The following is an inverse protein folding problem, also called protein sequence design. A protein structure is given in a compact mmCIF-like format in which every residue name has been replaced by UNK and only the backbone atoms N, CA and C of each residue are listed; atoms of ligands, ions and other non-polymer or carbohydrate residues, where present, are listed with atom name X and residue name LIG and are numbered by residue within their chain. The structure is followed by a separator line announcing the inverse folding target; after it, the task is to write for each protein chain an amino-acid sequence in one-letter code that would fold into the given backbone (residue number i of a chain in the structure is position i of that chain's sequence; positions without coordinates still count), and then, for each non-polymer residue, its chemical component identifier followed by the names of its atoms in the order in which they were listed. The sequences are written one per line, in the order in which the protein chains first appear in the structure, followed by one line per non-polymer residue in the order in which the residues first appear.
data_IF_342674744688
#
_entry.id   IF_342674744688
#
_cell.length_a   1.000
_cell.length_b   1.000
_cell.length_c   1.000
_cell.angle_alpha   90.00
_cell.angle_beta   90.00
_cell.angle_gamma   90.00
#
_symmetry.space_group_name_H-M   'P 1'
#
loop_
_entity.id
_entity.type
_entity.pdbx_description
1 polymer ?
2 non-polymer ?
3 water ?
#
# COMPACT_ATOMS: atom_id res chain seq x y z
N UNK A 8 -26.64 -21.30 3.60
CA UNK A 8 -27.33 -20.53 2.56
C UNK A 8 -27.07 -21.17 1.20
N UNK A 9 -28.11 -21.26 0.37
CA UNK A 9 -27.98 -21.85 -0.99
C UNK A 9 -27.92 -20.79 -2.07
N UNK A 10 -28.24 -19.53 -1.74
CA UNK A 10 -28.18 -18.42 -2.72
C UNK A 10 -27.52 -17.24 -2.02
N UNK A 11 -26.30 -16.96 -2.47
CA UNK A 11 -25.54 -15.84 -1.84
C UNK A 11 -24.55 -15.22 -2.83
N UNK A 12 -24.22 -13.96 -2.55
CA UNK A 12 -23.30 -13.15 -3.37
C UNK A 12 -21.98 -13.05 -2.60
N UNK A 13 -20.89 -13.24 -3.37
CA UNK A 13 -19.50 -13.08 -2.86
C UNK A 13 -18.98 -11.79 -3.45
N UNK A 14 -18.64 -10.85 -2.58
CA UNK A 14 -18.03 -9.59 -3.09
C UNK A 14 -16.60 -9.53 -2.56
N UNK A 15 -15.63 -9.47 -3.49
CA UNK A 15 -14.22 -9.26 -3.10
C UNK A 15 -13.79 -7.90 -3.65
N UNK A 16 -12.78 -7.34 -3.01
CA UNK A 16 -12.23 -6.02 -3.42
C UNK A 16 -10.72 -6.12 -3.47
N UNK A 17 -10.14 -5.78 -4.63
CA UNK A 17 -8.68 -5.54 -4.74
C UNK A 17 -8.42 -4.14 -4.21
N UNK A 18 -7.80 -4.03 -3.04
CA UNK A 18 -7.67 -2.75 -2.33
C UNK A 18 -6.47 -1.97 -2.89
N UNK A 19 -5.30 -2.60 -2.94
CA UNK A 19 -4.06 -1.90 -3.37
C UNK A 19 -2.94 -2.88 -3.66
N UNK A 20 -2.05 -2.42 -4.50
CA UNK A 20 -0.74 -3.02 -4.81
C UNK A 20 0.40 -2.15 -4.20
N UNK A 21 1.38 -2.80 -3.56
CA UNK A 21 2.54 -2.08 -2.93
C UNK A 21 3.78 -2.75 -3.48
N UNK A 22 4.53 -1.97 -4.28
CA UNK A 22 5.69 -2.44 -5.06
C UNK A 22 6.73 -1.33 -4.93
N UNK A 23 7.19 -1.04 -3.73
CA UNK A 23 8.09 0.13 -3.52
C UNK A 23 9.36 0.11 -4.36
N UNK A 24 9.90 -1.07 -4.64
CA UNK A 24 11.12 -1.19 -5.46
C UNK A 24 10.80 -1.02 -6.95
N UNK A 25 9.53 -1.05 -7.38
CA UNK A 25 9.22 -0.98 -8.83
C UNK A 25 9.77 -2.20 -9.59
N UNK A 26 9.53 -3.43 -9.10
CA UNK A 26 10.20 -4.66 -9.65
C UNK A 26 9.16 -5.64 -10.15
N UNK A 27 9.65 -6.55 -10.99
CA UNK A 27 8.80 -7.65 -11.52
C UNK A 27 9.02 -8.86 -10.62
N UNK A 28 8.27 -9.91 -10.91
CA UNK A 28 8.37 -11.16 -10.16
C UNK A 28 9.78 -11.76 -10.27
N UNK A 29 10.49 -11.57 -11.36
CA UNK A 29 11.89 -12.08 -11.47
C UNK A 29 12.87 -11.19 -10.67
N UNK A 30 12.39 -10.12 -10.02
CA UNK A 30 13.25 -9.26 -9.18
C UNK A 30 13.90 -8.11 -9.94
N UNK A 31 13.78 -8.05 -11.26
CA UNK A 31 14.29 -6.93 -12.08
C UNK A 31 13.29 -5.77 -12.07
N UNK A 32 13.82 -4.57 -12.26
CA UNK A 32 13.05 -3.31 -12.34
C UNK A 32 12.09 -3.42 -13.50
N UNK A 33 10.81 -3.06 -13.29
CA UNK A 33 9.89 -2.79 -14.41
C UNK A 33 10.58 -1.93 -15.50
N UNK A 34 10.57 -2.38 -16.75
CA UNK A 34 11.09 -1.61 -17.92
C UNK A 34 12.55 -1.18 -17.66
N UNK A 35 13.25 -1.79 -16.68
CA UNK A 35 14.61 -1.38 -16.21
C UNK A 35 14.67 0.09 -15.79
N UNK A 36 13.54 0.67 -15.39
CA UNK A 36 13.42 2.04 -14.82
C UNK A 36 12.94 1.98 -13.38
N UNK A 37 12.08 1.01 -13.08
CA UNK A 37 11.42 0.98 -11.77
C UNK A 37 10.19 1.87 -11.78
N UNK A 38 9.71 2.24 -12.98
CA UNK A 38 8.52 3.08 -13.21
C UNK A 38 7.45 2.15 -13.78
N UNK A 39 6.82 1.36 -12.90
CA UNK A 39 5.93 0.24 -13.33
C UNK A 39 4.59 0.78 -13.91
N UNK A 40 3.96 0.00 -14.81
CA UNK A 40 2.71 0.40 -15.50
C UNK A 40 1.70 -0.72 -15.34
N UNK A 41 1.16 -0.92 -14.12
CA UNK A 41 0.41 -2.15 -13.82
C UNK A 41 -0.95 -2.26 -14.50
N UNK A 42 -1.15 -3.46 -15.04
CA UNK A 42 -2.40 -3.96 -15.65
C UNK A 42 -2.84 -5.16 -14.81
N UNK A 43 -4.04 -5.05 -14.25
CA UNK A 43 -4.52 -6.03 -13.24
C UNK A 43 -5.71 -6.76 -13.86
N UNK A 44 -5.55 -8.03 -14.04
CA UNK A 44 -6.66 -8.93 -14.45
C UNK A 44 -7.03 -9.81 -13.26
N UNK A 45 -8.23 -10.44 -13.28
CA UNK A 45 -8.58 -11.16 -12.05
C UNK A 45 -9.77 -12.10 -12.34
N UNK A 46 -9.88 -13.11 -11.50
CA UNK A 46 -10.91 -14.14 -11.66
C UNK A 46 -11.26 -14.69 -10.27
N UNK A 47 -12.55 -14.82 -9.99
CA UNK A 47 -12.95 -15.29 -8.67
C UNK A 47 -13.27 -16.78 -8.81
N UNK A 48 -12.39 -17.60 -8.28
CA UNK A 48 -12.33 -19.05 -8.58
C UNK A 48 -13.11 -19.77 -7.49
N UNK A 49 -14.25 -20.32 -7.87
CA UNK A 49 -15.13 -21.16 -7.00
C UNK A 49 -14.92 -22.66 -7.28
N UNK A 50 -14.42 -23.01 -8.47
CA UNK A 50 -14.28 -24.43 -8.87
C UNK A 50 -12.96 -25.04 -8.47
N UNK A 51 -11.84 -24.30 -8.45
CA UNK A 51 -10.52 -24.90 -8.13
C UNK A 51 -9.73 -24.05 -7.14
N UNK A 52 -10.36 -23.52 -6.06
CA UNK A 52 -9.68 -22.49 -5.26
C UNK A 52 -8.44 -23.02 -4.54
N UNK A 53 -8.36 -24.33 -4.34
CA UNK A 53 -7.21 -24.93 -3.59
C UNK A 53 -6.13 -25.49 -4.55
N UNK A 54 -6.27 -25.28 -5.84
CA UNK A 54 -5.33 -25.79 -6.86
C UNK A 54 -4.27 -24.76 -7.15
N UNK A 55 -3.16 -25.18 -7.78
CA UNK A 55 -2.15 -24.20 -8.18
C UNK A 55 -2.69 -23.09 -9.10
N UNK A 56 -2.04 -21.91 -8.97
CA UNK A 56 -2.34 -20.76 -9.86
C UNK A 56 -2.19 -21.32 -11.28
N UNK A 57 -3.09 -21.02 -12.25
CA UNK A 57 -4.16 -20.05 -12.11
C UNK A 57 -5.56 -20.56 -11.68
N UNK A 58 -5.67 -21.84 -11.29
CA UNK A 58 -6.94 -22.55 -10.98
C UNK A 58 -7.69 -23.01 -12.24
N UNK A 59 -9.03 -23.07 -12.18
CA UNK A 59 -9.97 -23.74 -13.14
C UNK A 59 -9.83 -23.11 -14.55
N UNK A 60 -9.63 -21.80 -14.61
CA UNK A 60 -9.87 -20.97 -15.82
C UNK A 60 -8.59 -20.15 -16.09
N UNK A 61 -8.05 -20.26 -17.31
CA UNK A 61 -6.74 -19.64 -17.66
C UNK A 61 -6.84 -18.11 -17.60
N UNK A 62 -5.74 -17.45 -17.19
CA UNK A 62 -5.65 -15.99 -17.03
C UNK A 62 -5.96 -15.27 -18.37
N UNK A 63 -5.76 -15.93 -19.52
CA UNK A 63 -6.06 -15.32 -20.83
C UNK A 63 -7.55 -14.97 -20.92
N UNK A 64 -8.43 -15.57 -20.10
CA UNK A 64 -9.89 -15.37 -20.18
C UNK A 64 -10.36 -14.37 -19.12
N UNK A 65 -9.47 -13.86 -18.28
CA UNK A 65 -9.78 -12.89 -17.20
C UNK A 65 -9.98 -11.47 -17.77
N UNK A 66 -10.86 -10.73 -17.09
CA UNK A 66 -11.20 -9.36 -17.43
C UNK A 66 -10.21 -8.41 -16.74
N UNK A 67 -9.95 -7.32 -17.42
CA UNK A 67 -9.06 -6.24 -16.89
C UNK A 67 -9.89 -5.46 -15.87
N UNK A 68 -9.34 -5.29 -14.65
CA UNK A 68 -9.99 -4.65 -13.48
C UNK A 68 -9.41 -3.25 -13.28
N UNK A 69 -8.12 -3.02 -13.69
CA UNK A 69 -7.42 -1.76 -13.35
C UNK A 69 -6.15 -1.65 -14.17
N UNK A 70 -5.85 -0.43 -14.64
CA UNK A 70 -4.62 -0.04 -15.36
C UNK A 70 -4.13 1.26 -14.76
N UNK A 71 -2.82 1.46 -14.66
CA UNK A 71 -2.22 2.78 -14.38
C UNK A 71 -0.91 2.81 -15.10
N UNK A 72 -0.48 4.03 -15.37
CA UNK A 72 0.84 4.35 -15.91
C UNK A 72 1.68 5.00 -14.80
N UNK A 73 2.92 4.56 -14.63
CA UNK A 73 3.89 5.17 -13.69
C UNK A 73 3.31 5.22 -12.28
N UNK A 74 2.78 4.09 -11.82
CA UNK A 74 2.28 3.94 -10.43
C UNK A 74 2.77 2.59 -9.90
N UNK A 75 3.74 2.59 -8.98
CA UNK A 75 4.30 1.36 -8.38
C UNK A 75 3.33 0.75 -7.36
N UNK A 76 2.59 1.61 -6.62
CA UNK A 76 1.88 1.27 -5.37
C UNK A 76 0.50 1.87 -5.45
N UNK A 77 -0.26 1.55 -6.53
CA UNK A 77 -1.59 2.12 -6.69
C UNK A 77 -2.61 1.66 -5.65
N UNK A 78 -3.45 2.61 -5.20
CA UNK A 78 -4.79 2.29 -4.65
C UNK A 78 -5.64 1.83 -5.84
N UNK A 79 -6.36 0.71 -5.65
CA UNK A 79 -7.17 0.02 -6.70
C UNK A 79 -8.66 0.15 -6.33
N UNK A 80 -9.09 -0.45 -5.23
CA UNK A 80 -10.46 -0.27 -4.72
C UNK A 80 -11.50 -0.72 -5.73
N UNK A 81 -11.22 -1.81 -6.47
CA UNK A 81 -12.13 -2.39 -7.49
C UNK A 81 -12.66 -3.79 -7.07
N UNK A 82 -13.94 -4.06 -7.36
CA UNK A 82 -14.64 -5.25 -6.87
C UNK A 82 -14.67 -6.35 -7.93
N UNK A 83 -14.62 -7.59 -7.48
CA UNK A 83 -14.85 -8.81 -8.31
C UNK A 83 -15.88 -9.60 -7.57
N UNK A 84 -17.04 -9.76 -8.23
CA UNK A 84 -18.28 -10.30 -7.62
C UNK A 84 -18.73 -11.52 -8.42
N UNK A 85 -19.03 -12.57 -7.69
CA UNK A 85 -19.67 -13.80 -8.24
C UNK A 85 -20.76 -14.28 -7.27
N UNK A 86 -21.81 -14.86 -7.88
CA UNK A 86 -22.92 -15.50 -7.06
C UNK A 86 -22.72 -17.01 -6.96
N UNK A 87 -23.00 -17.51 -5.75
CA UNK A 87 -23.12 -18.98 -5.58
C UNK A 87 -24.61 -19.33 -5.54
N UNK A 88 -25.11 -20.11 -6.49
CA UNK A 88 -26.58 -20.37 -6.69
C UNK A 88 -26.89 -21.87 -6.64
N UNK A 89 -27.79 -22.24 -5.73
CA UNK A 89 -28.34 -23.61 -5.68
C UNK A 89 -27.60 -24.51 -4.73
N UNK A 90 -26.68 -23.97 -3.93
CA UNK A 90 -25.92 -24.80 -3.01
C UNK A 90 -24.78 -24.02 -2.39
N UNK A 91 -23.96 -24.74 -1.61
CA UNK A 91 -22.91 -24.20 -0.72
C UNK A 91 -21.56 -24.16 -1.45
N UNK A 92 -20.64 -23.35 -0.93
CA UNK A 92 -19.22 -23.30 -1.30
C UNK A 92 -18.46 -23.03 -0.01
N UNK A 93 -17.28 -23.61 0.21
CA UNK A 93 -16.64 -23.37 1.53
C UNK A 93 -15.43 -22.45 1.38
N UNK A 94 -15.00 -22.20 0.15
CA UNK A 94 -13.94 -21.20 -0.07
C UNK A 94 -13.93 -20.72 -1.50
N UNK A 95 -13.21 -19.63 -1.71
CA UNK A 95 -13.18 -18.98 -3.03
C UNK A 95 -11.80 -18.32 -3.14
N UNK A 96 -11.22 -18.36 -4.33
CA UNK A 96 -9.86 -17.78 -4.48
C UNK A 96 -9.97 -16.66 -5.50
N UNK A 97 -9.69 -15.43 -5.05
CA UNK A 97 -9.57 -14.26 -5.94
C UNK A 97 -8.16 -14.32 -6.53
N UNK A 98 -8.06 -14.74 -7.79
CA UNK A 98 -6.79 -14.96 -8.51
C UNK A 98 -6.53 -13.61 -9.16
N UNK A 99 -5.33 -13.06 -9.02
CA UNK A 99 -5.01 -11.75 -9.64
C UNK A 99 -3.67 -11.88 -10.40
N UNK A 100 -3.69 -11.45 -11.64
CA UNK A 100 -2.43 -11.27 -12.40
C UNK A 100 -2.13 -9.77 -12.52
N UNK A 101 -0.90 -9.34 -12.23
CA UNK A 101 -0.46 -7.94 -12.48
C UNK A 101 0.70 -7.99 -13.51
N UNK A 102 0.48 -7.42 -14.69
CA UNK A 102 1.58 -7.29 -15.68
C UNK A 102 1.96 -5.82 -15.73
N UNK A 103 3.16 -5.59 -16.21
CA UNK A 103 3.45 -4.25 -16.77
C UNK A 103 2.86 -4.16 -18.18
N UNK A 104 2.31 -3.00 -18.54
CA UNK A 104 1.67 -2.71 -19.84
C UNK A 104 2.64 -2.91 -21.01
N UNK A 105 3.94 -2.74 -20.78
CA UNK A 105 4.95 -2.79 -21.87
C UNK A 105 5.43 -4.22 -22.11
N UNK A 106 5.56 -4.59 -23.39
CA UNK A 106 5.91 -5.96 -23.84
C UNK A 106 5.05 -6.98 -23.09
N UNK A 107 3.73 -6.82 -23.20
CA UNK A 107 2.82 -7.66 -22.37
C UNK A 107 3.28 -9.10 -22.41
N UNK A 108 3.39 -9.67 -23.61
CA UNK A 108 3.60 -11.13 -23.85
C UNK A 108 4.98 -11.58 -23.36
N UNK A 109 5.92 -10.66 -23.16
CA UNK A 109 7.37 -10.99 -23.10
C UNK A 109 8.00 -10.65 -21.74
N UNK A 110 7.68 -9.47 -21.19
CA UNK A 110 8.23 -9.04 -19.87
C UNK A 110 7.62 -9.94 -18.79
N UNK A 111 8.44 -10.41 -17.86
CA UNK A 111 7.90 -11.16 -16.67
C UNK A 111 6.76 -10.35 -16.07
N UNK A 112 5.78 -11.01 -15.49
CA UNK A 112 4.71 -10.33 -14.73
C UNK A 112 5.28 -9.59 -13.52
N UNK A 113 4.52 -8.62 -13.04
CA UNK A 113 4.72 -8.01 -11.71
C UNK A 113 4.38 -9.01 -10.62
N UNK A 114 3.29 -9.74 -10.78
CA UNK A 114 2.89 -10.68 -9.72
C UNK A 114 1.78 -11.59 -10.20
N UNK A 115 1.71 -12.73 -9.50
CA UNK A 115 0.63 -13.77 -9.58
C UNK A 115 0.20 -13.98 -8.14
N UNK A 116 -1.03 -13.56 -7.80
CA UNK A 116 -1.52 -13.47 -6.41
C UNK A 116 -2.72 -14.42 -6.30
N UNK A 117 -2.84 -15.11 -5.16
CA UNK A 117 -4.00 -15.92 -4.74
C UNK A 117 -4.46 -15.39 -3.39
N UNK A 118 -5.64 -14.74 -3.39
CA UNK A 118 -6.39 -14.19 -2.23
C UNK A 118 -7.49 -15.22 -1.87
N UNK A 119 -7.16 -16.19 -1.02
CA UNK A 119 -8.03 -17.32 -0.61
C UNK A 119 -8.87 -16.87 0.58
N UNK A 120 -10.18 -16.98 0.44
CA UNK A 120 -11.14 -16.51 1.47
C UNK A 120 -12.04 -17.69 1.86
N UNK A 121 -12.26 -17.85 3.16
CA UNK A 121 -13.25 -18.83 3.70
C UNK A 121 -14.68 -18.32 3.49
N UNK A 122 -15.61 -19.26 3.36
CA UNK A 122 -17.06 -18.97 3.33
C UNK A 122 -17.78 -19.94 4.26
N UNK A 123 -17.39 -19.96 5.53
CA UNK A 123 -18.11 -20.66 6.62
C UNK A 123 -19.47 -19.97 6.85
N UNK A 124 -20.36 -20.59 7.60
CA UNK A 124 -21.75 -20.11 7.73
C UNK A 124 -21.72 -18.67 8.21
N UNK A 125 -20.83 -18.39 9.15
CA UNK A 125 -20.67 -17.10 9.85
C UNK A 125 -20.16 -16.04 8.84
N UNK A 126 -19.55 -16.47 7.73
CA UNK A 126 -19.01 -15.55 6.70
C UNK A 126 -20.11 -15.08 5.74
N UNK A 127 -21.32 -15.64 5.79
CA UNK A 127 -22.44 -15.27 4.87
C UNK A 127 -23.57 -14.62 5.67
N UNK A 128 -23.71 -13.29 5.58
CA UNK A 128 -24.76 -12.50 6.28
C UNK A 128 -26.12 -12.85 5.67
N UNK A 129 -27.18 -12.59 6.44
CA UNK A 129 -28.59 -12.90 6.08
C UNK A 129 -29.03 -11.93 4.97
N UNK A 130 -28.30 -10.80 4.81
CA UNK A 130 -28.63 -9.78 3.79
C UNK A 130 -27.47 -8.81 3.66
N UNK A 131 -27.50 -8.03 2.58
CA UNK A 131 -26.37 -7.15 2.17
C UNK A 131 -26.16 -6.06 3.23
N UNK A 132 -27.23 -5.58 3.89
CA UNK A 132 -27.09 -4.45 4.84
C UNK A 132 -26.40 -4.93 6.13
N UNK A 133 -26.53 -6.21 6.52
CA UNK A 133 -25.90 -6.77 7.74
C UNK A 133 -24.53 -7.39 7.42
N UNK A 134 -24.15 -7.55 6.15
CA UNK A 134 -22.83 -8.06 5.75
C UNK A 134 -21.70 -7.18 6.32
N UNK A 135 -20.70 -7.76 6.94
CA UNK A 135 -19.50 -6.99 7.37
C UNK A 135 -18.39 -7.27 6.35
N UNK A 136 -17.67 -6.26 5.87
CA UNK A 136 -16.41 -6.54 5.14
C UNK A 136 -15.46 -7.23 6.12
N UNK A 137 -14.87 -8.33 5.70
CA UNK A 137 -13.69 -8.90 6.38
C UNK A 137 -12.52 -7.91 6.38
N UNK A 138 -11.46 -8.20 7.15
CA UNK A 138 -10.30 -7.32 7.19
C UNK A 138 -9.44 -7.34 5.91
N UNK A 139 -8.66 -6.27 5.67
CA UNK A 139 -7.64 -6.20 4.59
C UNK A 139 -6.70 -7.40 4.78
N UNK A 140 -6.53 -8.21 3.73
CA UNK A 140 -5.82 -9.52 3.79
C UNK A 140 -4.74 -9.52 2.71
N UNK A 141 -3.52 -9.85 3.10
CA UNK A 141 -2.38 -9.92 2.16
C UNK A 141 -2.52 -11.20 1.33
N UNK A 142 -2.60 -11.06 0.03
CA UNK A 142 -2.67 -12.18 -0.93
C UNK A 142 -1.30 -12.88 -1.02
N UNK A 143 -1.33 -14.17 -1.33
CA UNK A 143 -0.15 -15.07 -1.41
C UNK A 143 0.40 -14.95 -2.82
N UNK A 144 1.69 -14.70 -2.92
CA UNK A 144 2.29 -14.47 -4.26
C UNK A 144 3.13 -15.69 -4.63
N UNK A 145 3.30 -15.91 -5.93
CA UNK A 145 4.17 -17.00 -6.47
C UNK A 145 5.66 -16.63 -6.25
N UNK A 146 5.96 -15.33 -6.18
CA UNK A 146 7.31 -14.78 -5.99
C UNK A 146 7.29 -13.45 -5.24
N UNK A 147 8.47 -13.06 -4.79
CA UNK A 147 8.76 -11.72 -4.20
C UNK A 147 7.80 -11.48 -3.04
N UNK A 148 7.51 -12.53 -2.26
CA UNK A 148 6.60 -12.44 -1.10
C UNK A 148 7.11 -11.38 -0.13
N UNK A 149 6.24 -10.42 0.25
CA UNK A 149 6.53 -9.28 1.13
C UNK A 149 7.25 -8.07 0.47
N UNK A 150 7.68 -8.20 -0.77
CA UNK A 150 8.36 -7.11 -1.56
C UNK A 150 7.35 -6.55 -2.55
N UNK A 151 6.58 -7.43 -3.23
CA UNK A 151 5.50 -6.99 -4.13
C UNK A 151 4.21 -7.58 -3.52
N UNK A 152 3.41 -6.71 -2.93
CA UNK A 152 2.28 -7.15 -2.08
C UNK A 152 0.94 -6.70 -2.65
N UNK A 153 -0.07 -7.60 -2.59
CA UNK A 153 -1.47 -7.27 -2.97
C UNK A 153 -2.38 -7.53 -1.74
N UNK A 154 -3.27 -6.58 -1.48
CA UNK A 154 -4.21 -6.54 -0.37
C UNK A 154 -5.63 -6.55 -0.96
N UNK A 155 -6.44 -7.47 -0.40
CA UNK A 155 -7.85 -7.73 -0.79
C UNK A 155 -8.71 -8.01 0.45
N UNK A 156 -10.03 -7.90 0.31
CA UNK A 156 -10.96 -8.26 1.41
C UNK A 156 -12.24 -8.80 0.78
N UNK A 157 -13.04 -9.52 1.58
CA UNK A 157 -14.30 -10.04 1.04
C UNK A 157 -15.46 -9.87 2.02
N UNK A 158 -16.63 -9.80 1.42
CA UNK A 158 -17.88 -10.00 2.18
C UNK A 158 -18.81 -10.96 1.42
N UNK A 159 -19.76 -11.54 2.11
CA UNK A 159 -20.76 -12.38 1.45
C UNK A 159 -22.10 -12.25 2.16
N UNK A 160 -23.18 -12.40 1.40
CA UNK A 160 -24.55 -12.20 1.93
C UNK A 160 -25.54 -13.01 1.08
N UNK A 161 -26.60 -13.46 1.75
CA UNK A 161 -27.74 -14.12 1.04
C UNK A 161 -28.45 -13.10 0.12
N UNK A 162 -28.97 -13.61 -0.97
CA UNK A 162 -29.78 -12.82 -1.92
C UNK A 162 -30.93 -13.73 -2.32
N UNK A 163 -32.05 -13.17 -2.77
CA UNK A 163 -33.12 -13.99 -3.30
C UNK A 163 -32.63 -14.81 -4.50
N UNK A 164 -33.18 -16.04 -4.64
CA UNK A 164 -32.76 -16.95 -5.73
C UNK A 164 -32.91 -16.27 -7.11
N UNK A 165 -33.96 -15.46 -7.28
CA UNK A 165 -34.30 -14.77 -8.54
C UNK A 165 -33.25 -13.68 -8.88
N UNK A 166 -32.38 -13.30 -7.95
CA UNK A 166 -31.27 -12.32 -8.24
C UNK A 166 -29.90 -13.03 -8.37
N UNK A 167 -29.86 -14.35 -8.21
CA UNK A 167 -28.64 -15.18 -8.15
C UNK A 167 -28.27 -15.51 -9.60
N UNK A 168 -27.18 -14.90 -10.10
CA UNK A 168 -26.79 -14.87 -11.55
C UNK A 168 -25.95 -16.08 -11.92
N UNK B 8 28.70 10.03 -4.52
CA UNK B 8 29.09 10.77 -3.28
C UNK B 8 29.10 9.80 -2.11
N UNK B 9 30.14 9.84 -1.29
CA UNK B 9 30.29 8.89 -0.15
C UNK B 9 29.93 9.55 1.16
N UNK B 10 29.83 10.89 1.21
CA UNK B 10 29.44 11.59 2.43
C UNK B 10 28.44 12.65 2.01
N UNK B 11 27.21 12.46 2.50
CA UNK B 11 26.11 13.39 2.15
C UNK B 11 25.02 13.38 3.23
N UNK B 12 24.29 14.48 3.29
CA UNK B 12 23.18 14.69 4.24
C UNK B 12 21.88 14.55 3.47
N UNK B 13 20.91 13.86 4.12
CA UNK B 13 19.53 13.70 3.63
C UNK B 13 18.64 14.53 4.53
N UNK B 14 17.99 15.51 3.93
CA UNK B 14 17.05 16.35 4.70
C UNK B 14 15.67 16.09 4.10
N UNK B 15 14.76 15.58 4.96
CA UNK B 15 13.35 15.40 4.58
C UNK B 15 12.54 16.36 5.46
N UNK B 16 11.40 16.78 4.96
CA UNK B 16 10.45 17.63 5.70
C UNK B 16 9.07 17.03 5.62
N UNK B 17 8.44 16.88 6.80
CA UNK B 17 7.00 16.56 6.89
C UNK B 17 6.27 17.91 6.73
N UNK B 18 5.62 18.13 5.60
CA UNK B 18 5.01 19.44 5.27
C UNK B 18 3.65 19.57 5.99
N UNK B 19 2.71 18.63 5.78
CA UNK B 19 1.36 18.76 6.37
C UNK B 19 0.60 17.46 6.33
N UNK B 20 -0.38 17.44 7.21
CA UNK B 20 -1.38 16.34 7.30
C UNK B 20 -2.75 16.92 6.88
N UNK B 21 -3.57 16.12 6.15
CA UNK B 21 -4.90 16.56 5.65
C UNK B 21 -5.85 15.43 5.98
N UNK B 22 -6.72 15.70 6.93
CA UNK B 22 -7.67 14.71 7.51
C UNK B 22 -9.00 15.44 7.65
N UNK B 23 -9.62 15.86 6.55
CA UNK B 23 -10.81 16.72 6.63
C UNK B 23 -12.00 16.06 7.38
N UNK B 24 -12.09 14.73 7.37
CA UNK B 24 -13.15 14.01 8.07
C UNK B 24 -12.82 13.87 9.56
N UNK B 25 -11.60 14.22 10.02
CA UNK B 25 -11.22 13.99 11.43
C UNK B 25 -11.32 12.51 11.84
N UNK B 26 -10.77 11.57 11.04
CA UNK B 26 -10.97 10.09 11.27
C UNK B 26 -9.63 9.43 11.54
N UNK B 27 -9.70 8.25 12.11
CA UNK B 27 -8.57 7.37 12.38
C UNK B 27 -8.42 6.41 11.20
N UNK B 28 -7.36 5.62 11.25
CA UNK B 28 -7.07 4.63 10.23
C UNK B 28 -8.22 3.61 10.11
N UNK B 29 -8.88 3.29 11.21
CA UNK B 29 -10.02 2.33 11.21
C UNK B 29 -11.30 3.00 10.66
N UNK B 30 -11.26 4.29 10.31
CA UNK B 30 -12.37 5.02 9.69
C UNK B 30 -13.35 5.61 10.70
N UNK B 31 -13.14 5.38 12.00
CA UNK B 31 -13.90 6.07 13.07
C UNK B 31 -13.34 7.47 13.31
N UNK B 32 -14.23 8.31 13.82
CA UNK B 32 -13.92 9.70 14.22
C UNK B 32 -12.91 9.67 15.35
N UNK B 33 -11.86 10.52 15.22
CA UNK B 33 -10.94 10.80 16.33
C UNK B 33 -11.74 11.10 17.63
N UNK B 34 -11.43 10.42 18.74
CA UNK B 34 -12.02 10.68 20.08
C UNK B 34 -13.56 10.65 20.00
N UNK B 35 -14.12 10.02 18.95
CA UNK B 35 -15.56 9.80 18.74
C UNK B 35 -16.26 11.10 18.29
N UNK B 36 -15.53 12.23 18.16
CA UNK B 36 -16.10 13.58 17.87
C UNK B 36 -15.60 14.13 16.53
N UNK B 37 -14.38 13.78 16.14
CA UNK B 37 -13.83 14.28 14.88
C UNK B 37 -12.92 15.47 15.12
N UNK B 38 -12.50 15.64 16.37
CA UNK B 38 -11.64 16.71 16.90
C UNK B 38 -10.27 16.09 17.17
N UNK B 39 -9.45 15.92 16.12
CA UNK B 39 -8.20 15.06 16.23
C UNK B 39 -7.09 15.84 16.97
N UNK B 40 -6.20 15.14 17.69
CA UNK B 40 -5.06 15.71 18.45
C UNK B 40 -3.81 15.01 17.98
N UNK B 41 -3.30 15.32 16.77
CA UNK B 41 -2.25 14.52 16.18
C UNK B 41 -0.86 14.65 16.80
N UNK B 42 -0.24 13.49 17.02
CA UNK B 42 1.12 13.28 17.55
C UNK B 42 1.89 12.52 16.48
N UNK B 43 2.94 13.15 15.98
CA UNK B 43 3.65 12.65 14.77
C UNK B 43 5.05 12.22 15.22
N UNK B 44 5.36 10.97 15.05
CA UNK B 44 6.70 10.39 15.29
C UNK B 44 7.26 9.99 13.93
N UNK B 45 8.58 9.86 13.83
CA UNK B 45 9.10 9.56 12.50
C UNK B 45 10.51 8.98 12.56
N UNK B 46 10.91 8.34 11.46
CA UNK B 46 12.20 7.66 11.38
C UNK B 46 12.62 7.65 9.93
N UNK B 47 13.87 8.05 9.66
CA UNK B 47 14.33 8.07 8.28
C UNK B 47 15.11 6.78 8.06
N UNK B 48 14.51 5.88 7.29
CA UNK B 48 14.97 4.48 7.21
C UNK B 48 15.86 4.30 6.01
N UNK B 49 17.13 4.07 6.27
CA UNK B 49 18.17 3.83 5.25
C UNK B 49 18.46 2.32 5.11
N UNK B 50 18.12 1.50 6.12
CA UNK B 50 18.51 0.08 6.14
C UNK B 50 17.39 -0.78 5.53
N UNK B 51 16.11 -0.45 5.70
CA UNK B 51 15.03 -1.30 5.15
C UNK B 51 13.96 -0.51 4.40
N UNK B 52 14.35 0.43 3.51
CA UNK B 52 13.37 1.37 2.96
C UNK B 52 12.32 0.70 2.07
N UNK B 53 12.62 -0.49 1.56
CA UNK B 53 11.72 -1.22 0.63
C UNK B 53 10.92 -2.31 1.36
N UNK B 54 11.02 -2.43 2.68
CA UNK B 54 10.33 -3.47 3.47
C UNK B 54 8.99 -2.91 3.96
N UNK B 55 8.07 -3.78 4.42
CA UNK B 55 6.84 -3.28 5.03
C UNK B 55 7.05 -2.39 6.25
N UNK B 56 6.17 -1.39 6.37
CA UNK B 56 6.06 -0.51 7.55
C UNK B 56 6.12 -1.46 8.76
N UNK B 57 6.92 -1.19 9.82
CA UNK B 57 7.66 0.06 9.99
C UNK B 57 9.13 0.11 9.50
N UNK B 58 9.62 -0.91 8.78
CA UNK B 58 11.05 -1.04 8.37
C UNK B 58 11.97 -1.54 9.49
N UNK B 59 13.26 -1.12 9.48
CA UNK B 59 14.41 -1.67 10.27
C UNK B 59 14.15 -1.53 11.79
N UNK B 60 13.52 -0.44 12.20
CA UNK B 60 13.53 0.07 13.60
C UNK B 60 12.08 0.32 14.03
N UNK B 61 11.66 -0.27 15.15
CA UNK B 61 10.25 -0.24 15.57
C UNK B 61 9.86 1.20 15.91
N UNK B 62 8.60 1.54 15.62
CA UNK B 62 8.03 2.89 15.86
C UNK B 62 8.18 3.30 17.33
N UNK B 63 8.25 2.34 18.26
CA UNK B 63 8.38 2.63 19.71
C UNK B 63 9.67 3.42 19.97
N UNK B 64 10.65 3.36 19.07
CA UNK B 64 11.98 3.99 19.25
C UNK B 64 12.06 5.36 18.54
N UNK B 65 11.01 5.75 17.84
CA UNK B 65 10.93 7.00 17.05
C UNK B 65 10.69 8.21 17.96
N UNK B 66 11.27 9.33 17.56
CA UNK B 66 11.19 10.61 18.30
C UNK B 66 9.95 11.36 17.82
N UNK B 67 9.36 12.11 18.73
CA UNK B 67 8.18 12.97 18.45
C UNK B 67 8.67 14.21 17.68
N UNK B 68 8.02 14.50 16.56
CA UNK B 68 8.33 15.57 15.58
C UNK B 68 7.36 16.74 15.77
N UNK B 69 6.11 16.48 16.17
CA UNK B 69 5.01 17.49 16.10
C UNK B 69 3.82 16.96 16.90
N UNK B 70 3.18 17.88 17.64
CA UNK B 70 1.96 17.66 18.42
C UNK B 70 1.02 18.83 18.15
N UNK B 71 -0.29 18.58 18.06
CA UNK B 71 -1.30 19.64 18.03
C UNK B 71 -2.50 19.10 18.77
N UNK B 72 -3.26 20.03 19.30
CA UNK B 72 -4.56 19.75 19.90
C UNK B 72 -5.64 20.32 19.00
N UNK B 73 -6.68 19.55 18.69
CA UNK B 73 -7.87 20.03 17.95
C UNK B 73 -7.43 20.67 16.63
N UNK B 74 -6.61 19.94 15.87
CA UNK B 74 -6.21 20.31 14.48
C UNK B 74 -6.24 19.06 13.60
N UNK B 75 -7.20 18.97 12.69
CA UNK B 75 -7.36 17.79 11.80
C UNK B 75 -6.34 17.80 10.66
N UNK B 76 -5.98 19.02 10.19
CA UNK B 76 -5.21 19.20 8.93
C UNK B 76 -4.08 20.19 9.22
N UNK B 77 -3.21 19.88 10.19
CA UNK B 77 -2.16 20.85 10.52
C UNK B 77 -1.08 20.97 9.43
N UNK B 78 -0.59 22.20 9.27
CA UNK B 78 0.77 22.47 8.72
C UNK B 78 1.79 22.01 9.78
N UNK B 79 2.80 21.27 9.35
CA UNK B 79 3.83 20.63 10.22
C UNK B 79 5.19 21.32 9.95
N UNK B 80 5.77 21.18 8.75
CA UNK B 80 6.96 21.97 8.35
C UNK B 80 8.13 21.62 9.26
N UNK B 81 8.25 20.34 9.69
CA UNK B 81 9.35 19.82 10.53
C UNK B 81 10.27 18.86 9.76
N UNK B 82 11.57 18.95 10.03
CA UNK B 82 12.60 18.21 9.25
C UNK B 82 12.98 16.96 10.03
N UNK B 83 13.32 15.91 9.28
CA UNK B 83 13.97 14.70 9.82
C UNK B 83 15.18 14.47 8.94
N UNK B 84 16.34 14.47 9.59
CA UNK B 84 17.66 14.55 8.90
C UNK B 84 18.51 13.36 9.32
N UNK B 85 19.21 12.79 8.36
CA UNK B 85 20.20 11.71 8.56
C UNK B 85 21.34 11.84 7.56
N UNK B 86 22.54 11.46 7.98
CA UNK B 86 23.74 11.49 7.11
C UNK B 86 24.05 10.08 6.63
N UNK B 87 24.46 10.03 5.34
CA UNK B 87 25.02 8.79 4.80
C UNK B 87 26.53 8.98 4.74
N UNK B 88 27.28 8.16 5.48
CA UNK B 88 28.74 8.30 5.69
C UNK B 88 29.50 7.06 5.24
N UNK B 89 30.38 7.20 4.28
CA UNK B 89 31.34 6.14 3.92
C UNK B 89 30.95 5.40 2.66
N UNK B 90 29.82 5.77 2.03
CA UNK B 90 29.34 5.06 0.84
C UNK B 90 27.98 5.55 0.44
N UNK B 91 27.36 4.81 -0.49
CA UNK B 91 26.15 5.21 -1.25
C UNK B 91 24.90 4.64 -0.60
N UNK B 92 23.77 5.24 -0.88
CA UNK B 92 22.40 4.73 -0.63
C UNK B 92 21.57 5.09 -1.85
N UNK B 93 20.65 4.25 -2.33
CA UNK B 93 19.90 4.60 -3.53
C UNK B 93 18.47 5.00 -3.19
N UNK B 94 18.06 4.77 -1.96
CA UNK B 94 16.76 5.31 -1.52
C UNK B 94 16.70 5.36 0.01
N UNK B 95 15.68 6.07 0.48
CA UNK B 95 15.45 6.24 1.93
C UNK B 95 13.95 6.34 2.11
N UNK B 96 13.45 5.83 3.24
CA UNK B 96 12.01 5.93 3.49
C UNK B 96 11.80 6.71 4.77
N UNK B 97 11.13 7.82 4.66
CA UNK B 97 10.66 8.62 5.81
C UNK B 97 9.37 7.94 6.31
N UNK B 98 9.49 7.20 7.39
CA UNK B 98 8.40 6.42 8.04
C UNK B 98 7.76 7.38 9.01
N UNK B 99 6.45 7.55 9.00
CA UNK B 99 5.73 8.48 9.91
C UNK B 99 4.53 7.74 10.53
N UNK B 100 4.45 7.84 11.84
CA UNK B 100 3.25 7.42 12.59
C UNK B 100 2.55 8.68 13.07
N UNK B 101 1.24 8.76 12.86
CA UNK B 101 0.40 9.85 13.43
C UNK B 101 -0.62 9.17 14.36
N UNK B 102 -0.47 9.39 15.63
CA UNK B 102 -1.47 8.95 16.63
C UNK B 102 -2.31 10.15 17.01
N UNK B 103 -3.45 9.87 17.59
CA UNK B 103 -4.11 10.89 18.44
C UNK B 103 -3.46 10.82 19.82
N UNK B 104 -3.25 11.99 20.46
CA UNK B 104 -2.67 12.14 21.81
C UNK B 104 -3.41 11.28 22.86
N UNK B 105 -4.71 11.06 22.67
CA UNK B 105 -5.57 10.31 23.64
C UNK B 105 -5.48 8.78 23.39
N UNK B 106 -4.99 8.34 22.22
CA UNK B 106 -4.76 6.92 21.82
C UNK B 106 -3.90 6.22 22.89
N UNK B 110 -3.56 0.61 18.95
CA UNK B 110 -3.85 0.21 17.53
C UNK B 110 -4.94 1.10 16.90
N UNK B 111 -5.11 2.34 17.44
CA UNK B 111 -6.14 3.37 17.09
C UNK B 111 -5.45 4.61 16.45
N UNK B 112 -4.44 4.35 15.63
CA UNK B 112 -3.65 5.43 14.99
C UNK B 112 -4.51 6.20 14.01
N UNK B 113 -4.07 7.45 13.78
CA UNK B 113 -4.60 8.26 12.66
C UNK B 113 -4.02 7.72 11.34
N UNK B 114 -2.73 7.40 11.31
CA UNK B 114 -2.15 6.86 10.09
C UNK B 114 -0.72 6.38 10.22
N UNK B 115 -0.35 5.53 9.27
CA UNK B 115 0.99 4.90 9.11
C UNK B 115 1.41 5.17 7.67
N UNK B 116 2.43 6.05 7.51
CA UNK B 116 2.83 6.62 6.21
C UNK B 116 4.27 6.22 5.90
N UNK B 117 4.54 5.87 4.64
CA UNK B 117 5.88 5.62 4.05
C UNK B 117 6.08 6.61 2.92
N UNK B 118 7.01 7.58 3.11
CA UNK B 118 7.43 8.62 2.13
C UNK B 118 8.79 8.15 1.56
N UNK B 119 8.78 7.39 0.46
CA UNK B 119 9.97 6.75 -0.16
C UNK B 119 10.55 7.74 -1.17
N UNK B 120 11.83 8.04 -1.04
CA UNK B 120 12.57 9.05 -1.85
C UNK B 120 13.77 8.36 -2.50
N UNK B 121 13.97 8.61 -3.79
CA UNK B 121 15.19 8.17 -4.53
C UNK B 121 16.37 9.05 -4.14
N UNK B 122 17.57 8.47 -4.21
CA UNK B 122 18.85 9.20 -4.02
C UNK B 122 19.80 8.78 -5.17
N UNK B 123 19.40 8.96 -6.43
CA UNK B 123 20.29 8.82 -7.60
C UNK B 123 21.37 9.93 -7.54
N UNK B 124 22.42 9.84 -8.36
CA UNK B 124 23.54 10.81 -8.29
C UNK B 124 23.00 12.23 -8.42
N UNK B 125 22.03 12.45 -9.32
CA UNK B 125 21.52 13.82 -9.60
C UNK B 125 20.64 14.29 -8.43
N UNK B 126 20.24 13.41 -7.49
CA UNK B 126 19.46 13.81 -6.30
C UNK B 126 20.39 14.35 -5.20
N UNK B 127 21.72 14.27 -5.35
CA UNK B 127 22.69 14.69 -4.31
C UNK B 127 23.51 15.87 -4.83
N UNK B 128 23.20 17.08 -4.37
CA UNK B 128 23.93 18.30 -4.81
C UNK B 128 25.35 18.28 -4.22
N UNK B 129 26.25 19.02 -4.87
CA UNK B 129 27.69 19.10 -4.51
C UNK B 129 27.84 19.83 -3.18
N UNK B 130 26.80 20.59 -2.76
CA UNK B 130 26.78 21.33 -1.48
C UNK B 130 25.38 21.84 -1.17
N UNK B 131 25.18 22.30 0.06
CA UNK B 131 23.84 22.64 0.61
C UNK B 131 23.29 23.85 -0.15
N UNK B 132 24.15 24.76 -0.64
CA UNK B 132 23.63 26.00 -1.28
C UNK B 132 23.08 25.66 -2.68
N UNK B 133 23.61 24.63 -3.37
CA UNK B 133 23.13 24.21 -4.70
C UNK B 133 22.05 23.12 -4.61
N UNK B 134 21.78 22.57 -3.44
CA UNK B 134 20.70 21.56 -3.21
C UNK B 134 19.33 22.19 -3.51
N UNK B 135 18.49 21.55 -4.30
CA UNK B 135 17.12 22.06 -4.54
C UNK B 135 16.19 21.12 -3.78
N UNK B 136 15.21 21.65 -3.04
CA UNK B 136 14.17 20.76 -2.47
C UNK B 136 13.44 20.12 -3.64
N UNK B 137 13.22 18.80 -3.56
CA UNK B 137 12.28 18.11 -4.44
C UNK B 137 10.84 18.57 -4.19
N UNK B 138 9.92 18.21 -5.10
CA UNK B 138 8.51 18.60 -4.97
C UNK B 138 7.78 17.96 -3.78
N UNK B 139 6.73 18.63 -3.31
CA UNK B 139 5.78 18.08 -2.31
C UNK B 139 5.28 16.72 -2.81
N UNK B 140 5.42 15.66 -2.01
CA UNK B 140 5.17 14.26 -2.43
C UNK B 140 4.17 13.65 -1.43
N UNK B 141 3.10 13.06 -1.95
CA UNK B 141 2.10 12.37 -1.13
C UNK B 141 2.67 11.02 -0.66
N UNK B 142 2.77 10.83 0.64
CA UNK B 142 3.29 9.59 1.27
C UNK B 142 2.21 8.48 1.10
N UNK B 143 2.67 7.24 1.08
CA UNK B 143 1.88 5.99 0.91
C UNK B 143 1.32 5.63 2.30
N UNK B 144 0.02 5.39 2.40
CA UNK B 144 -0.62 5.13 3.71
C UNK B 144 -1.01 3.67 3.77
N UNK B 145 -1.00 3.09 4.97
CA UNK B 145 -1.45 1.69 5.20
C UNK B 145 -2.99 1.60 5.06
N UNK B 146 -3.70 2.69 5.36
CA UNK B 146 -5.19 2.72 5.30
C UNK B 146 -5.69 4.12 4.91
N UNK B 147 -6.97 4.17 4.55
CA UNK B 147 -7.68 5.45 4.28
C UNK B 147 -6.93 6.27 3.23
N UNK B 148 -6.41 5.59 2.21
CA UNK B 148 -5.62 6.26 1.13
C UNK B 148 -6.45 7.34 0.47
N UNK B 149 -5.89 8.56 0.36
CA UNK B 149 -6.52 9.77 -0.24
C UNK B 149 -7.51 10.50 0.66
N UNK B 150 -7.82 9.95 1.84
CA UNK B 150 -8.78 10.52 2.82
C UNK B 150 -7.99 11.12 3.98
N UNK B 151 -6.99 10.41 4.48
CA UNK B 151 -6.04 10.88 5.50
C UNK B 151 -4.67 10.92 4.78
N UNK B 152 -4.21 12.13 4.52
CA UNK B 152 -3.05 12.32 3.59
C UNK B 152 -1.87 13.00 4.30
N UNK B 153 -0.65 12.54 4.00
CA UNK B 153 0.61 13.16 4.50
C UNK B 153 1.47 13.56 3.28
N UNK B 154 2.08 14.77 3.35
CA UNK B 154 2.91 15.34 2.27
C UNK B 154 4.28 15.63 2.90
N UNK B 155 5.30 15.13 2.18
CA UNK B 155 6.74 15.32 2.52
C UNK B 155 7.58 15.68 1.29
N UNK B 156 8.78 16.19 1.52
CA UNK B 156 9.73 16.45 0.40
C UNK B 156 11.15 16.21 0.90
N UNK B 157 12.10 16.01 -0.03
CA UNK B 157 13.49 15.81 0.42
C UNK B 157 14.49 16.59 -0.43
N UNK B 158 15.59 16.89 0.22
CA UNK B 158 16.81 17.27 -0.51
C UNK B 158 18.00 16.46 0.01
N UNK B 159 19.10 16.47 -0.74
CA UNK B 159 20.31 15.82 -0.29
C UNK B 159 21.51 16.61 -0.89
N UNK B 160 22.59 16.60 -0.16
CA UNK B 160 23.81 17.35 -0.55
C UNK B 160 25.03 16.74 0.14
N UNK B 161 26.17 16.87 -0.56
CA UNK B 161 27.48 16.42 -0.02
C UNK B 161 27.89 17.30 1.16
N UNK B 162 28.57 16.69 2.11
CA UNK B 162 29.14 17.39 3.26
C UNK B 162 30.53 16.83 3.46
N UNK B 163 31.47 17.59 4.06
CA UNK B 163 32.74 17.01 4.42
C UNK B 163 32.61 15.81 5.35
N UNK B 164 33.50 14.82 5.18
CA UNK B 164 33.46 13.57 6.00
C UNK B 164 33.45 13.91 7.50
N UNK B 165 34.18 14.96 7.94
CA UNK B 165 34.30 15.36 9.36
C UNK B 165 33.00 15.96 9.92
N UNK B 166 32.00 16.22 9.09
CA UNK B 166 30.65 16.70 9.55
C UNK B 166 29.61 15.55 9.47
N UNK B 167 30.01 14.40 8.96
CA UNK B 167 29.10 13.26 8.63
C UNK B 167 28.89 12.44 9.91
N UNK B 168 27.67 12.57 10.50
CA UNK B 168 27.15 12.08 11.79
C UNK B 168 26.14 10.95 11.52
#
# INVERSE_FOLDING_TARGET
GSHMGRFADFFRIETEIQRLDNPAGILANGKKCDFTGACDPVVTAFLDLESPLSPWPGSVAASKWKTIFEATDQNSPTIGRSVIRDMCGGSASNVNLRVLVNDADSLSSQDEIGKFSCLFQLDARDVAMDSLSAQWGPSTECTAEAQQGKIRLFARRRAFEIPSTSCRAPSSL
GSHMGRFADFFRIETEIQRLDNPAGILANGKKCDFTGACDPVVTAFLDLESPLSPWPGSVAASKWKTIFEATDQNSPTIGRSVIRDMCGGSASNVNLRVLVNDADSLSSQDEIGKFSCLFQLDARDVAMDSLSAQWGPSTECTAEAQQGKIRLFARRRAFEIPSTSCRAPSSL
#
